data_IF_527310757202
#
_entry.id   IF_527310757202
#
_cell.length_a   1.000
_cell.length_b   1.000
_cell.length_c   1.000
_cell.angle_alpha   90.00
_cell.angle_beta   90.00
_cell.angle_gamma   90.00
#
_symmetry.space_group_name_H-M   'P 1'
#
loop_
_entity.id
_entity.type
_entity.pdbx_description
1 polymer ?
#
# COMPACT_ATOMS: atom_id res chain seq x y z
N UNK A 1 -54.03 -21.00 32.26
CA UNK A 1 -54.23 -22.12 30.99
C UNK A 1 -54.58 -21.31 30.10
N UNK A 2 -53.99 -21.62 28.34
CA UNK A 2 -53.90 -21.18 27.56
C UNK A 2 -54.79 -21.42 26.52
N UNK A 3 -55.69 -20.99 25.85
CA UNK A 3 -55.90 -21.64 24.00
C UNK A 3 -54.95 -21.73 23.69
N UNK A 4 -54.21 -21.83 22.24
CA UNK A 4 -53.70 -21.97 21.12
C UNK A 4 -53.28 -20.18 20.60
N UNK A 5 -54.59 -20.13 20.35
CA UNK A 5 -54.76 -18.30 20.22
C UNK A 5 -54.37 -17.42 20.85
N UNK A 6 -54.66 -18.04 22.63
CA UNK A 6 -54.18 -17.02 23.75
C UNK A 6 -52.81 -17.29 23.86
N UNK A 7 -52.16 -17.76 23.49
CA UNK A 7 -50.96 -18.31 23.92
C UNK A 7 -50.20 -17.96 22.72
N UNK A 8 -50.46 -18.03 21.56
CA UNK A 8 -49.90 -17.52 20.40
C UNK A 8 -49.88 -15.46 20.70
N UNK A 9 -50.76 -14.76 21.33
CA UNK A 9 -50.52 -14.13 21.44
C UNK A 9 -50.20 -13.45 22.19
N UNK A 10 -49.94 -14.30 23.66
CA UNK A 10 -48.63 -14.10 24.60
C UNK A 10 -47.29 -13.53 24.23
N UNK A 11 -46.85 -14.71 23.31
CA UNK A 11 -45.48 -14.66 22.79
C UNK A 11 -45.36 -14.83 21.80
N UNK A 12 -46.18 -13.39 20.69
CA UNK A 12 -45.55 -13.03 19.19
C UNK A 12 -45.62 -13.88 18.47
N UNK A 13 -46.09 -15.50 18.41
CA UNK A 13 -46.01 -16.04 17.58
C UNK A 13 -47.03 -16.60 16.47
N UNK A 14 -46.74 -17.06 15.36
CA UNK A 14 -48.63 -17.63 14.62
C UNK A 14 -48.92 -18.95 15.34
N UNK A 15 -50.27 -19.18 15.23
CA UNK A 15 -50.73 -20.82 15.78
C UNK A 15 -49.90 -21.40 15.22
N UNK A 16 -49.62 -21.71 13.89
CA UNK A 16 -48.73 -22.20 12.89
C UNK A 16 -47.51 -22.76 13.67
N UNK A 17 -46.45 -21.92 14.17
CA UNK A 17 -45.42 -22.23 14.69
C UNK A 17 -45.63 -23.00 16.19
N UNK A 18 -46.44 -22.74 16.88
CA UNK A 18 -47.14 -23.42 17.97
C UNK A 18 -47.56 -24.62 17.70
N UNK A 19 -48.54 -24.74 16.85
CA UNK A 19 -48.39 -26.08 16.58
C UNK A 19 -47.42 -26.92 15.88
N UNK A 20 -46.15 -26.60 15.18
CA UNK A 20 -45.37 -27.25 14.71
C UNK A 20 -44.43 -27.25 16.35
N UNK A 21 -44.29 -26.14 17.37
CA UNK A 21 -43.43 -26.65 18.35
C UNK A 21 -43.91 -27.61 19.18
N UNK A 22 -45.25 -27.56 19.21
CA UNK A 22 -46.34 -29.19 19.79
C UNK A 22 -45.80 -30.43 18.77
N UNK A 23 -45.86 -30.11 17.45
CA UNK A 23 -45.67 -31.56 16.95
C UNK A 23 -43.88 -31.74 17.00
N UNK A 24 -42.85 -30.79 17.39
CA UNK A 24 -41.94 -31.37 17.71
C UNK A 24 -41.30 -32.02 19.20
N UNK A 25 -42.93 -31.92 20.07
CA UNK A 25 -42.83 -32.07 21.47
C UNK A 25 -41.90 -31.01 22.31
N UNK A 26 -41.93 -30.30 21.86
CA UNK A 26 -41.14 -28.40 22.85
C UNK A 26 -42.39 -27.93 23.81
N UNK A 27 -43.83 -27.98 23.46
CA UNK A 27 -45.22 -27.56 24.15
C UNK A 27 -45.64 -28.93 24.31
N UNK A 28 -46.59 -29.16 25.22
CA UNK A 28 -47.76 -30.23 25.00
C UNK A 28 -49.08 -29.73 25.92
N UNK A 29 -50.01 -29.70 24.41
CA UNK A 29 -51.87 -29.18 24.79
C UNK A 29 -51.92 -30.70 25.53
N UNK A 30 -53.09 -30.18 26.55
CA UNK A 30 -53.74 -30.99 26.77
C UNK A 30 -54.99 -30.87 26.24
N UNK A 31 -55.95 -31.99 26.21
CA UNK A 31 -57.35 -31.98 25.17
C UNK A 31 -58.06 -31.81 26.58
N UNK A 32 -58.98 -31.21 26.87
CA UNK A 32 -60.64 -30.88 27.46
C UNK A 32 -61.11 -31.75 26.75
N UNK A 33 -62.36 -31.85 28.19
CA UNK A 33 -63.28 -32.83 27.79
C UNK A 33 -63.99 -32.57 26.30
N UNK A 34 -64.24 -30.96 25.84
CA UNK A 34 -65.18 -30.15 25.30
C UNK A 34 -64.26 -29.98 23.71
N UNK A 35 -63.45 -30.88 23.52
CA UNK A 35 -62.04 -31.28 22.65
C UNK A 35 -60.95 -30.10 22.10
N UNK A 36 -61.19 -29.09 22.71
CA UNK A 36 -60.25 -27.80 22.89
C UNK A 36 -58.66 -28.17 23.82
N UNK A 37 -57.40 -28.05 23.26
CA UNK A 37 -56.28 -28.11 23.51
C UNK A 37 -56.28 -26.84 24.38
N UNK A 38 -55.44 -27.35 25.57
CA UNK A 38 -55.06 -26.29 26.57
C UNK A 38 -53.94 -26.07 26.68
N UNK A 39 -52.60 -25.12 26.97
CA UNK A 39 -51.54 -25.32 27.11
C UNK A 39 -50.98 -24.84 28.82
N UNK A 40 -50.17 -25.01 29.85
CA UNK A 40 -50.08 -24.36 30.58
C UNK A 40 -49.27 -23.32 30.53
N UNK A 41 -49.11 -22.78 32.24
CA UNK A 41 -48.33 -21.66 32.13
C UNK A 41 -47.08 -22.20 32.02
N UNK A 42 -46.72 -23.50 32.75
CA UNK A 42 -45.58 -23.91 32.16
C UNK A 42 -44.89 -23.82 30.38
N UNK A 43 -45.88 -24.33 29.94
CA UNK A 43 -45.54 -24.31 28.37
C UNK A 43 -45.46 -22.95 27.73
N UNK A 44 -46.10 -21.87 28.48
CA UNK A 44 -45.40 -20.23 28.03
C UNK A 44 -44.38 -20.24 28.13
N UNK A 45 -43.57 -20.50 29.77
CA UNK A 45 -42.65 -20.27 30.13
C UNK A 45 -41.18 -21.10 29.14
N UNK A 46 -42.10 -22.10 28.34
CA UNK A 46 -40.81 -22.93 27.53
C UNK A 46 -40.98 -22.28 26.79
N UNK A 47 -41.95 -21.66 25.69
CA UNK A 47 -42.11 -21.03 24.51
C UNK A 47 -40.84 -19.65 24.55
N UNK A 48 -41.42 -18.95 25.49
CA UNK A 48 -40.30 -17.69 25.97
C UNK A 48 -39.23 -18.08 25.90
N UNK A 49 -38.58 -19.06 26.67
CA UNK A 49 -37.21 -19.76 26.90
C UNK A 49 -36.37 -20.02 25.52
N UNK A 50 -37.24 -20.98 24.58
CA UNK A 50 -37.11 -21.36 23.28
C UNK A 50 -36.71 -20.01 22.35
N UNK A 51 -38.01 -18.91 22.50
CA UNK A 51 -37.45 -17.81 21.96
C UNK A 51 -36.39 -16.94 22.36
N UNK A 52 -35.93 -16.86 23.52
CA UNK A 52 -34.60 -16.56 24.29
C UNK A 52 -33.48 -17.23 23.63
N UNK A 53 -33.34 -18.65 23.53
CA UNK A 53 -32.40 -19.21 23.02
C UNK A 53 -32.36 -19.24 21.31
N UNK A 54 -33.09 -18.83 20.45
CA UNK A 54 -33.48 -18.72 19.29
C UNK A 54 -32.66 -17.30 18.69
N UNK A 55 -32.62 -16.57 19.60
CA UNK A 55 -32.40 -15.08 19.96
C UNK A 55 -30.68 -15.12 20.03
N UNK A 56 -30.25 -15.99 20.73
CA UNK A 56 -28.80 -16.47 20.62
C UNK A 56 -28.37 -17.19 19.66
N UNK A 57 -28.64 -17.66 18.52
CA UNK A 57 -28.32 -18.08 16.81
C UNK A 57 -28.80 -19.47 17.24
N UNK A 58 -29.80 -20.27 18.21
CA UNK A 58 -29.81 -21.80 18.19
C UNK A 58 -31.27 -21.78 16.89
N UNK A 59 -30.70 -23.40 16.58
CA UNK A 59 -31.96 -23.58 15.78
C UNK A 59 -33.03 -24.21 16.49
N UNK A 60 -33.67 -24.75 16.59
CA UNK A 60 -34.79 -25.20 17.03
C UNK A 60 -34.94 -26.46 17.31
N UNK A 61 -33.87 -27.65 16.52
CA UNK A 61 -33.73 -28.87 17.47
C UNK A 61 -32.03 -28.54 18.51
N UNK A 62 -31.71 -27.79 18.22
CA UNK A 62 -30.71 -27.03 19.70
C UNK A 62 -31.32 -26.84 20.81
N UNK A 63 -32.51 -26.25 20.74
CA UNK A 63 -33.06 -25.55 21.68
C UNK A 63 -34.01 -26.73 22.30
N UNK A 64 -34.63 -27.53 21.27
CA UNK A 64 -34.84 -28.79 21.65
C UNK A 64 -34.06 -29.44 23.19
N UNK A 65 -32.56 -29.92 22.26
CA UNK A 65 -31.76 -30.55 22.91
C UNK A 65 -30.94 -29.67 24.28
N UNK A 66 -31.20 -28.40 24.70
CA UNK A 66 -30.77 -27.70 25.45
C UNK A 66 -31.75 -27.96 26.81
N UNK A 67 -33.73 -28.02 26.21
CA UNK A 67 -34.80 -28.14 27.09
C UNK A 67 -34.81 -29.50 27.88
N UNK A 68 -34.24 -30.98 27.44
CA UNK A 68 -34.49 -31.99 27.94
C UNK A 68 -33.06 -32.49 28.43
N UNK A 69 -31.66 -32.13 28.03
CA UNK A 69 -30.31 -32.82 27.98
C UNK A 69 -29.98 -31.86 28.91
N UNK A 70 -28.88 -32.22 29.74
CA UNK A 70 -27.30 -30.74 30.08
C UNK A 70 -26.78 -30.06 28.64
N UNK A 71 -27.23 -29.21 28.58
CA UNK A 71 -26.70 -28.29 27.67
C UNK A 71 -25.24 -28.72 27.05
N UNK A 72 -24.95 -29.27 25.92
CA UNK A 72 -23.84 -29.54 24.95
C UNK A 72 -22.47 -28.23 25.18
N UNK A 73 -22.26 -27.79 25.74
CA UNK A 73 -20.94 -26.96 26.07
C UNK A 73 -20.23 -26.63 24.67
N UNK A 74 -19.50 -27.72 24.17
CA UNK A 74 -19.21 -28.00 22.52
C UNK A 74 -19.90 -26.81 21.87
N UNK A 75 -21.30 -27.29 21.62
CA UNK A 75 -22.54 -27.12 20.61
C UNK A 75 -22.30 -25.35 21.09
N UNK A 76 -22.47 -25.03 22.14
CA UNK A 76 -22.48 -23.50 22.33
C UNK A 76 -21.15 -22.88 22.35
N UNK A 77 -20.07 -23.24 22.31
CA UNK A 77 -18.90 -22.81 22.36
C UNK A 77 -18.34 -22.81 20.37
N UNK A 78 -18.88 -23.31 19.66
CA UNK A 78 -19.27 -23.70 18.42
C UNK A 78 -20.30 -22.63 17.68
N UNK A 79 -21.35 -22.54 18.62
CA UNK A 79 -22.36 -20.85 18.01
C UNK A 79 -21.75 -19.35 18.53
N UNK A 80 -20.65 -19.49 19.55
CA UNK A 80 -20.69 -18.46 20.48
C UNK A 80 -19.01 -17.59 19.41
N UNK A 81 -17.84 -18.60 19.05
CA UNK A 81 -17.24 -18.17 18.21
C UNK A 81 -17.66 -18.26 16.83
N UNK A 82 -18.87 -19.11 15.77
CA UNK A 82 -19.39 -18.26 14.51
C UNK A 82 -19.80 -16.98 15.19
N UNK A 83 -20.73 -16.52 15.99
CA UNK A 83 -21.36 -15.51 16.19
C UNK A 83 -20.07 -14.13 16.35
N UNK A 84 -18.61 -14.70 17.29
CA UNK A 84 -17.93 -13.45 17.39
C UNK A 84 -17.38 -13.53 15.91
N UNK A 85 -16.69 -14.58 14.45
CA UNK A 85 -16.61 -14.38 13.50
C UNK A 85 -17.14 -13.16 12.72
N UNK A 86 -19.02 -13.32 12.79
CA UNK A 86 -19.60 -12.65 12.22
C UNK A 86 -19.59 -10.84 12.37
N UNK A 87 -19.20 -10.95 13.83
CA UNK A 87 -19.37 -9.70 14.28
C UNK A 87 -18.45 -8.75 13.66
N UNK A 88 -16.75 -9.41 13.92
CA UNK A 88 -15.51 -9.29 13.55
C UNK A 88 -15.58 -8.83 11.91
N UNK A 89 -16.57 -9.92 11.10
CA UNK A 89 -16.50 -9.33 9.46
C UNK A 89 -17.83 -8.39 9.55
N UNK A 90 -18.36 -7.80 10.63
CA UNK A 90 -19.49 -6.76 10.60
C UNK A 90 -19.03 -5.74 10.71
N UNK A 91 -18.32 -5.42 11.86
CA UNK A 91 -16.93 -4.33 12.25
C UNK A 91 -16.45 -3.71 11.37
N UNK A 92 -15.44 -5.13 10.90
CA UNK A 92 -14.71 -4.53 9.43
C UNK A 92 -15.48 -4.12 8.22
N UNK A 93 -16.74 -4.23 7.78
CA UNK A 93 -17.44 -3.80 7.01
C UNK A 93 -18.24 -2.44 7.44
N UNK A 94 -18.33 -2.31 8.61
CA UNK A 94 -18.75 -1.08 9.35
C UNK A 94 -17.13 -0.12 8.74
N UNK A 95 -15.95 -0.43 9.58
CA UNK A 95 -14.91 0.44 9.43
C UNK A 95 -15.01 1.16 7.89
N UNK A 96 -14.90 0.26 6.92
CA UNK A 96 -14.78 0.32 5.95
C UNK A 96 -15.84 1.49 5.43
N UNK A 97 -17.08 1.64 5.58
CA UNK A 97 -18.02 2.47 5.54
C UNK A 97 -17.71 3.79 5.64
N UNK A 98 -17.64 3.41 7.13
CA UNK A 98 -17.10 5.26 8.41
C UNK A 98 -16.16 5.48 7.31
N UNK A 99 -15.25 4.87 7.23
CA UNK A 99 -13.77 5.14 6.26
C UNK A 99 -14.24 5.98 5.27
N UNK A 100 -14.93 5.17 4.13
CA UNK A 100 -15.58 5.99 3.07
C UNK A 100 -16.07 7.41 3.27
N UNK A 101 -16.69 7.19 4.75
CA UNK A 101 -17.32 8.44 4.49
C UNK A 101 -16.71 9.85 5.27
N UNK A 102 -15.73 9.39 5.54
CA UNK A 102 -14.48 10.16 6.32
C UNK A 102 -14.14 9.93 7.89
N UNK A 103 -14.56 9.23 7.98
CA UNK A 103 -15.55 8.69 9.71
C UNK A 103 -13.99 7.55 10.16
N UNK A 104 -13.16 8.06 10.68
CA UNK A 104 -12.37 7.34 10.70
C UNK A 104 -10.82 6.89 10.38
N UNK A 105 -10.06 6.16 10.49
CA UNK A 105 -8.40 5.61 10.14
C UNK A 105 -8.41 5.11 8.89
N UNK A 106 -8.28 5.54 7.48
CA UNK A 106 -8.28 4.83 6.29
C UNK A 106 -7.15 3.99 6.10
N UNK A 107 -6.38 4.19 6.62
CA UNK A 107 -4.95 3.41 6.49
C UNK A 107 -4.65 2.08 6.39
N UNK A 108 -5.21 1.41 7.48
CA UNK A 108 -5.31 -0.01 7.14
C UNK A 108 -6.14 -0.79 5.92
N UNK A 109 -6.65 0.27 5.18
CA UNK A 109 -7.93 -0.24 4.05
C UNK A 109 -7.12 0.30 3.00
N UNK A 110 -6.54 1.83 2.79
CA UNK A 110 -5.80 2.01 1.50
C UNK A 110 -4.39 0.83 1.60
N UNK A 111 -3.52 0.10 2.52
CA UNK A 111 -2.87 -0.38 2.57
C UNK A 111 -3.25 -1.82 2.19
N UNK A 112 -4.58 -2.60 2.77
CA UNK A 112 -4.95 -3.48 1.92
C UNK A 112 -5.54 -3.51 0.44
N UNK A 113 -6.13 -2.65 0.45
CA UNK A 113 -6.48 -2.42 -1.12
C UNK A 113 -5.06 -1.93 -2.16
N UNK A 114 -4.25 -0.97 -1.53
CA UNK A 114 -3.28 -1.26 -2.81
C UNK A 114 -1.94 -2.77 -2.90
N UNK A 115 -2.47 -3.37 -2.18
CA UNK A 115 -1.76 -4.73 -2.01
C UNK A 115 -2.38 -5.87 -2.63
N UNK A 116 -3.89 -5.15 -2.99
CA UNK A 116 -4.53 -6.52 -3.47
C UNK A 116 -5.15 -6.30 -4.92
N UNK A 117 -5.24 -5.06 -5.04
CA UNK A 117 -5.55 -4.76 -6.46
C UNK A 117 -4.83 -2.53 -6.41
N UNK A 118 -3.64 -2.48 -6.93
CA UNK A 118 -2.83 -1.47 -6.61
C UNK A 118 -3.35 -0.13 -7.97
N UNK A 119 -3.68 -0.78 -9.06
CA UNK A 119 -3.78 0.07 -10.23
C UNK A 119 -5.65 0.49 -10.07
N UNK A 120 -6.46 -0.44 -9.35
CA UNK A 120 -7.69 0.24 -9.15
C UNK A 120 -8.08 1.17 -8.09
N UNK A 121 -7.27 1.24 -7.33
CA UNK A 121 -6.83 1.65 -5.83
C UNK A 121 -6.35 3.35 -6.73
N UNK A 122 -5.52 3.16 -7.36
CA UNK A 122 -5.01 4.51 -7.65
C UNK A 122 -5.75 5.42 -9.05
N UNK A 123 -6.85 4.17 -9.31
CA UNK A 123 -8.01 4.94 -10.50
C UNK A 123 -9.25 5.24 -9.61
N UNK A 124 -9.35 4.89 -8.78
CA UNK A 124 -10.32 5.23 -8.08
C UNK A 124 -9.96 6.53 -7.12
N UNK A 125 -8.76 6.75 -6.48
CA UNK A 125 -8.47 7.80 -5.99
C UNK A 125 -8.45 9.25 -7.24
N UNK A 126 -8.17 8.92 -7.85
CA UNK A 126 -8.19 10.03 -9.12
C UNK A 126 -9.97 9.95 -9.42
N UNK A 127 -10.65 8.73 -9.46
CA UNK A 127 -12.29 9.46 -9.81
C UNK A 127 -12.61 10.41 -8.33
N UNK A 128 -12.34 10.62 -7.25
CA UNK A 128 -12.67 10.86 -6.09
C UNK A 128 -11.89 12.55 -6.09
N UNK A 129 -11.53 12.79 -6.96
CA UNK A 129 -11.21 14.60 -7.64
C UNK A 129 -9.04 14.52 -6.81
N UNK A 130 -8.66 13.63 -6.28
CA UNK A 130 -6.97 13.59 -6.01
C UNK A 130 -6.91 13.80 -7.47
N UNK A 131 -5.84 14.81 -7.54
CA UNK A 131 -4.67 14.47 -8.95
C UNK A 131 -3.91 13.19 -8.68
N UNK A 132 -3.07 13.20 -9.41
CA UNK A 132 -2.75 11.17 -9.62
C UNK A 132 -1.36 11.58 -8.68
N UNK A 133 -0.83 12.59 -8.77
CA UNK A 133 0.40 13.35 -7.84
C UNK A 133 -0.31 12.92 -6.20
N UNK A 134 -1.41 13.49 -5.93
CA UNK A 134 -1.99 13.76 -4.35
C UNK A 134 -2.11 12.29 -4.14
N UNK A 135 -2.79 11.53 -5.25
CA UNK A 135 -2.97 9.95 -5.02
C UNK A 135 -1.91 9.54 -5.40
N UNK A 136 -0.66 9.31 -5.53
CA UNK A 136 0.53 9.07 -5.47
C UNK A 136 0.91 9.05 -4.12
N UNK A 137 1.00 10.62 -3.45
CA UNK A 137 2.06 10.63 -2.38
C UNK A 137 0.65 10.29 -1.26
N UNK A 138 -0.86 10.19 -1.43
CA UNK A 138 -1.70 9.17 0.00
C UNK A 138 -1.43 8.06 -0.04
N UNK A 139 -1.10 7.05 -1.28
CA UNK A 139 -0.86 5.55 -1.69
C UNK A 139 0.48 5.35 -0.87
N UNK A 140 1.54 6.67 -0.86
CA UNK A 140 2.99 6.11 -0.56
C UNK A 140 3.53 6.61 1.05
N UNK A 141 2.78 8.11 1.38
CA UNK A 141 3.25 9.02 2.57
C UNK A 141 2.24 8.88 3.29
N UNK A 142 1.44 9.40 3.45
CA UNK A 142 0.01 9.62 4.17
C UNK A 142 -0.81 8.32 4.50
N UNK A 143 -1.04 7.37 3.61
CA UNK A 143 -1.26 6.42 3.89
C UNK A 143 -2.70 6.54 4.49
N UNK A 144 -2.96 7.87 4.84
CA UNK A 144 -4.55 8.37 5.61
C UNK A 144 -4.98 9.54 4.70
N UNK A 145 -6.01 9.33 4.21
CA UNK A 145 -7.20 10.57 3.10
C UNK A 145 -7.33 11.28 4.58
N UNK A 146 -7.79 11.06 5.61
CA UNK A 146 -8.05 12.43 5.77
C UNK A 146 -7.19 13.49 6.65
N UNK A 147 -6.08 13.10 7.46
CA UNK A 147 -4.60 13.42 7.73
C UNK A 147 -3.86 14.42 6.42
N UNK A 148 -4.46 13.26 5.09
CA UNK A 148 -3.31 13.92 4.17
C UNK A 148 -2.66 15.16 4.28
N UNK A 149 -3.37 16.39 4.35
CA UNK A 149 -3.19 17.68 4.21
C UNK A 149 -2.13 17.99 5.10
N UNK A 150 -1.89 17.63 6.34
CA UNK A 150 -1.40 18.21 7.40
C UNK A 150 0.22 16.57 7.86
N UNK A 151 -0.08 15.73 6.79
CA UNK A 151 0.87 15.09 7.28
C UNK A 151 1.75 15.67 5.74
N UNK A 152 1.42 16.14 4.92
CA UNK A 152 2.04 16.25 3.59
C UNK A 152 3.13 18.08 3.88
N UNK A 153 2.19 18.72 4.97
CA UNK A 153 2.74 19.69 5.29
C UNK A 153 3.75 20.02 6.35
N UNK A 154 3.78 18.75 7.47
CA UNK A 154 4.82 18.49 8.41
C UNK A 154 5.92 17.79 7.48
N UNK A 155 5.46 17.16 6.36
CA UNK A 155 6.45 16.16 5.72
C UNK A 155 7.29 17.24 4.80
N UNK A 156 7.01 17.84 4.22
CA UNK A 156 7.23 19.06 3.49
C UNK A 156 8.80 20.09 4.70
N UNK A 157 8.10 20.07 5.79
CA UNK A 157 8.82 20.80 6.95
C UNK A 157 9.76 20.11 7.12
N UNK A 158 10.35 18.84 6.96
CA UNK A 158 11.65 18.52 7.21
C UNK A 158 12.78 18.25 5.98
N UNK A 159 11.82 18.10 4.98
CA UNK A 159 12.69 18.09 3.53
C UNK A 159 13.24 19.53 3.00
N UNK A 160 12.61 20.53 3.54
CA UNK A 160 12.67 21.73 2.90
C UNK A 160 13.86 21.96 2.57
N UNK A 161 14.99 21.59 3.88
CA UNK A 161 16.31 22.27 3.78
C UNK A 161 17.14 21.09 3.21
N UNK A 162 16.54 19.84 2.64
CA UNK A 162 17.64 19.28 2.10
C UNK A 162 17.69 18.85 0.19
N UNK A 163 19.35 19.28 0.15
CA UNK A 163 19.43 19.03 -1.16
C UNK A 163 18.95 18.11 -1.95
N UNK A 164 18.95 16.46 -1.61
CA UNK A 164 18.48 15.34 -1.81
C UNK A 164 17.38 15.19 -1.28
N UNK A 165 16.94 14.41 -2.36
CA UNK A 165 16.05 13.22 -2.13
C UNK A 165 15.45 12.04 -1.87
N UNK A 166 16.75 11.57 -2.14
CA UNK A 166 17.40 10.07 -1.69
C UNK A 166 18.57 10.05 -1.69
N UNK A 167 18.93 8.50 -1.50
CA UNK A 167 20.40 8.23 -1.50
C UNK A 167 21.24 8.30 -2.68
N UNK A 168 22.37 8.77 -2.98
CA UNK A 168 23.00 9.00 -4.30
C UNK A 168 24.56 10.06 -4.24
N UNK A 169 24.84 9.85 -5.04
CA UNK A 169 26.10 11.06 -5.32
C UNK A 169 26.80 10.57 -6.55
N UNK A 170 27.59 11.96 -6.92
CA UNK A 170 27.74 12.41 -8.22
C UNK A 170 29.16 11.20 -9.01
N UNK A 171 29.73 10.36 -7.84
CA UNK A 171 30.46 9.67 -8.04
C UNK A 171 29.81 8.02 -8.76
N UNK A 172 28.86 7.67 -8.22
CA UNK A 172 28.10 6.64 -8.51
C UNK A 172 27.15 7.27 -10.39
N UNK A 173 26.57 8.02 -9.91
CA UNK A 173 26.03 8.80 -11.27
C UNK A 173 26.77 8.48 -12.45
N UNK A 174 28.44 8.85 -12.13
CA UNK A 174 29.28 9.15 -13.42
C UNK A 174 29.97 7.69 -13.46
N UNK A 175 30.12 6.75 -12.34
CA UNK A 175 30.46 5.31 -12.44
C UNK A 175 29.78 4.64 -13.45
N UNK A 176 28.43 4.64 -13.35
CA UNK A 176 27.14 3.91 -13.98
C UNK A 176 27.22 4.93 -15.33
N UNK A 177 27.43 6.09 -15.55
CA UNK A 177 27.09 6.61 -17.11
C UNK A 177 28.50 6.16 -17.77
N UNK A 178 29.92 5.95 -16.91
CA UNK A 178 31.51 5.27 -17.91
C UNK A 178 31.24 3.89 -18.14
N UNK A 179 30.25 2.72 -17.32
CA UNK A 179 29.51 1.78 -17.61
C UNK A 179 29.34 1.82 -19.11
N UNK A 180 28.25 2.59 -19.44
CA UNK A 180 27.73 2.34 -20.63
C UNK A 180 28.39 2.43 -21.46
N UNK A 181 28.69 0.89 -22.62
CA UNK A 181 29.46 1.20 -23.90
C UNK A 181 29.31 2.41 -24.87
N UNK A 182 28.34 3.11 -24.95
CA UNK A 182 28.46 3.78 -25.93
C UNK A 182 27.47 5.09 -25.19
N UNK A 183 28.34 6.22 -25.77
CA UNK A 183 28.32 7.54 -25.71
C UNK A 183 26.90 8.00 -25.90
N UNK A 184 26.10 8.32 -24.78
CA UNK A 184 24.75 8.96 -25.51
C UNK A 184 24.51 10.16 -26.29
N UNK A 185 23.70 9.98 -27.26
CA UNK A 185 23.37 11.70 -28.01
C UNK A 185 22.05 11.86 -27.73
N UNK A 186 20.69 11.02 -27.35
CA UNK A 186 19.60 11.73 -26.83
C UNK A 186 19.16 10.48 -25.67
N UNK A 187 19.15 11.58 -24.20
CA UNK A 187 19.46 10.95 -22.72
C UNK A 187 18.01 11.29 -23.08
N UNK A 188 17.03 10.13 -22.09
CA UNK A 188 16.08 10.42 -21.16
C UNK A 188 16.49 10.09 -19.92
N UNK A 189 15.60 11.20 -18.96
CA UNK A 189 15.93 11.03 -17.72
C UNK A 189 14.47 11.01 -17.20
N UNK A 190 14.24 9.19 -16.25
CA UNK A 190 13.26 9.43 -15.77
C UNK A 190 13.03 9.73 -14.05
N UNK A 191 12.32 10.84 -14.03
CA UNK A 191 11.93 11.38 -12.30
C UNK A 191 13.40 12.09 -11.77
N UNK A 192 13.28 12.90 -12.69
CA UNK A 192 15.18 13.98 -12.62
C UNK A 192 15.42 14.77 -11.13
N UNK A 193 13.97 14.86 -10.18
CA UNK A 193 13.62 15.83 -9.23
C UNK A 193 14.35 16.94 -9.51
N UNK A 194 15.44 17.28 -8.49
CA UNK A 194 16.23 19.09 -8.09
C UNK A 194 17.41 19.10 -9.35
N UNK A 195 17.27 17.59 -10.03
CA UNK A 195 18.44 17.61 -11.04
C UNK A 195 19.80 17.22 -10.78
N UNK A 196 20.10 16.64 -9.51
CA UNK A 196 21.33 16.38 -9.14
C UNK A 196 22.12 15.52 -10.19
N UNK A 197 21.57 14.31 -10.73
CA UNK A 197 22.40 13.19 -10.87
C UNK A 197 22.04 14.47 -13.04
N UNK A 198 20.89 15.19 -13.77
CA UNK A 198 20.99 15.63 -14.49
C UNK A 198 22.28 16.39 -14.49
N UNK A 199 22.60 17.11 -14.19
CA UNK A 199 23.83 18.11 -13.82
C UNK A 199 25.33 16.68 -14.25
N UNK A 200 25.49 15.97 -13.48
CA UNK A 200 26.41 15.24 -13.74
C UNK A 200 26.43 14.54 -14.66
N UNK A 201 24.74 14.20 -15.18
CA UNK A 201 25.00 13.57 -16.66
C UNK A 201 25.35 14.65 -17.51
N UNK A 202 25.11 15.56 -17.55
CA UNK A 202 25.34 16.67 -18.74
C UNK A 202 26.66 17.35 -18.53
N UNK A 203 27.33 17.15 -17.30
CA UNK A 203 28.87 17.53 -17.65
C UNK A 203 29.85 16.65 -17.96
N UNK A 204 29.31 15.34 -18.24
CA UNK A 204 29.99 14.18 -18.48
C UNK A 204 29.57 13.66 -19.41
N UNK A 205 28.75 14.17 -20.62
CA UNK A 205 28.50 13.78 -21.36
C UNK A 205 28.11 14.64 -22.80
N UNK A 206 27.93 14.79 -24.11
CA UNK A 206 27.63 15.84 -25.05
C UNK A 206 26.22 15.53 -25.26
N UNK A 207 25.27 14.69 -24.59
CA UNK A 207 23.98 14.45 -25.06
C UNK A 207 23.18 15.28 -24.87
N UNK A 208 22.42 15.54 -25.62
CA UNK A 208 21.23 16.11 -25.18
C UNK A 208 19.90 15.58 -24.36
N UNK A 209 19.84 16.16 -23.12
CA UNK A 209 19.04 15.76 -22.36
C UNK A 209 17.30 16.16 -22.12
N UNK A 210 16.66 15.21 -22.21
CA UNK A 210 15.59 15.35 -22.37
C UNK A 210 14.93 14.92 -20.34
N UNK A 211 14.32 15.38 -19.45
CA UNK A 211 14.49 15.13 -18.11
C UNK A 211 12.50 15.70 -17.68
N UNK A 212 12.13 14.59 -17.34
CA UNK A 212 11.03 14.86 -16.85
C UNK A 212 10.95 14.31 -15.46
N UNK A 213 9.47 14.47 -14.98
CA UNK A 213 9.46 15.21 -13.57
C UNK A 213 7.79 15.28 -13.50
N UNK A 214 6.52 14.35 -12.07
CA UNK A 214 5.62 15.48 -12.20
C UNK A 214 5.35 16.63 -11.54
N UNK A 215 6.64 16.86 -10.85
CA UNK A 215 6.72 18.32 -10.22
C UNK A 215 7.48 19.68 -10.82
N UNK A 216 6.59 19.95 -11.16
CA UNK A 216 6.84 21.46 -11.74
C UNK A 216 7.81 22.38 -11.32
N UNK A 217 7.92 22.50 -10.09
CA UNK A 217 9.01 23.18 -9.11
C UNK A 217 10.15 22.56 -9.12
N UNK A 218 10.48 21.36 -9.45
CA UNK A 218 11.58 20.82 -9.49
C UNK A 218 11.97 20.90 -10.99
N UNK A 219 11.35 20.87 -11.58
CA UNK A 219 11.77 21.38 -13.23
C UNK A 219 12.05 22.53 -13.51
N UNK A 220 11.67 23.88 -12.89
CA UNK A 220 11.94 24.89 -12.46
C UNK A 220 13.13 25.16 -12.27
N UNK A 221 13.78 24.68 -10.56
CA UNK A 221 14.97 24.68 -10.14
C UNK A 221 16.13 23.79 -11.11
N UNK A 222 15.70 22.66 -12.24
CA UNK A 222 16.75 21.83 -13.01
C UNK A 222 17.04 23.10 -14.02
N UNK A 223 16.57 23.87 -15.01
CA UNK A 223 16.54 25.09 -15.86
C UNK A 223 16.82 26.13 -15.31
N UNK A 224 16.75 26.43 -13.93
CA UNK A 224 17.43 27.70 -13.28
C UNK A 224 19.15 27.38 -13.50
N UNK A 225 19.07 25.94 -12.98
CA UNK A 225 20.61 25.26 -12.80
C UNK A 225 21.40 25.30 -13.85
N UNK A 226 21.02 24.71 -15.72
CA UNK A 226 21.11 24.44 -16.43
C UNK A 226 21.49 26.30 -17.25
N UNK A 227 20.98 27.17 -16.75
CA UNK A 227 21.24 28.41 -17.22
C UNK A 227 22.54 28.92 -16.60
N UNK A 228 22.54 28.74 -15.45
CA UNK A 228 24.00 28.94 -14.33
C UNK A 228 25.10 28.21 -15.34
N UNK A 229 24.96 27.44 -15.79
CA UNK A 229 25.97 26.40 -15.80
C UNK A 229 26.43 26.48 -17.80
N UNK A 230 25.48 27.46 -18.21
CA UNK A 230 25.27 28.11 -19.73
C UNK A 230 25.11 26.47 -20.46
N UNK A 231 24.36 25.15 -19.98
CA UNK A 231 23.95 24.07 -20.67
C UNK A 231 22.67 24.20 -21.01
N UNK A 232 21.35 25.13 -21.36
CA UNK A 232 20.12 25.41 -21.18
C UNK A 232 20.01 24.43 -23.17
N UNK A 233 20.46 24.85 -23.90
CA UNK A 233 20.71 24.18 -25.17
C UNK A 233 20.66 22.58 -25.14
N UNK A 234 21.14 22.09 -24.31
CA UNK A 234 20.86 20.59 -24.41
C UNK A 234 20.13 20.10 -23.45
N UNK A 235 18.96 20.83 -22.84
CA UNK A 235 18.23 20.43 -22.20
C UNK A 235 16.63 20.84 -22.40
N UNK A 236 15.85 19.52 -22.81
CA UNK A 236 14.46 19.51 -22.26
C UNK A 236 14.12 19.44 -21.00
N UNK A 237 13.39 20.28 -20.28
CA UNK A 237 12.01 19.85 -19.47
C UNK A 237 10.73 19.75 -19.92
N UNK A 238 10.45 18.19 -19.42
CA UNK A 238 8.81 17.92 -19.56
C UNK A 238 8.62 17.71 -18.32
N UNK A 239 6.87 18.55 -17.79
CA UNK A 239 6.23 17.93 -16.91
C UNK A 239 5.28 16.57 -17.02
N UNK A 240 5.64 15.36 -17.01
CA UNK A 240 4.53 14.60 -17.76
C UNK A 240 5.04 13.18 -16.11
N UNK A 241 4.15 12.28 -16.19
CA UNK A 241 3.83 11.28 -15.44
C UNK A 241 5.07 9.95 -16.55
N UNK A 242 5.70 9.33 -14.93
CA UNK A 242 6.54 8.51 -15.89
C UNK A 242 6.05 7.37 -16.43
N UNK A 243 4.81 6.94 -15.97
CA UNK A 243 3.73 5.99 -16.85
C UNK A 243 3.04 6.49 -18.06
N UNK A 244 3.18 7.29 -18.46
CA UNK A 244 2.32 8.03 -19.94
C UNK A 244 3.19 9.13 -20.80
N UNK A 245 4.62 8.46 -20.88
CA UNK A 245 5.71 9.18 -21.71
C UNK A 245 5.42 10.10 -23.04
N UNK A 246 5.50 11.18 -23.20
CA UNK A 246 4.94 11.42 -24.38
C UNK A 246 5.90 11.65 -25.64
N UNK A 247 6.91 10.71 -25.85
CA UNK A 247 7.78 10.72 -26.82
C UNK A 247 7.70 9.48 -27.94
N UNK A 248 8.32 10.10 -29.11
CA UNK A 248 8.15 8.69 -30.00
C UNK A 248 8.60 7.65 -29.62
N UNK A 249 8.38 6.29 -30.29
CA UNK A 249 9.20 5.24 -30.13
C UNK A 249 10.37 5.25 -30.68
N UNK A 250 12.03 5.12 -30.01
CA UNK A 250 13.32 4.95 -30.63
C UNK A 250 13.67 6.23 -30.37
N UNK A 251 13.03 7.40 -29.85
CA UNK A 251 13.77 8.54 -30.17
C UNK A 251 15.18 8.87 -28.87
N UNK A 252 15.69 8.12 -28.29
CA UNK A 252 16.72 7.71 -27.09
C UNK A 252 17.19 6.74 -27.11
N UNK A 253 19.13 6.87 -26.61
CA UNK A 253 19.74 5.82 -27.03
C UNK A 253 19.71 5.22 -25.49
N UNK A 254 19.63 6.37 -24.57
CA UNK A 254 19.99 6.11 -23.27
C UNK A 254 18.63 6.29 -22.07
N UNK A 255 17.91 5.36 -21.72
CA UNK A 255 16.71 5.72 -20.52
C UNK A 255 17.83 6.02 -19.07
N UNK A 256 17.87 6.90 -18.27
CA UNK A 256 18.53 7.07 -16.88
C UNK A 256 17.50 7.43 -16.44
N UNK A 257 16.94 6.69 -14.89
CA UNK A 257 16.69 6.69 -13.88
C UNK A 257 17.00 5.89 -12.48
N UNK A 258 17.38 7.04 -11.85
CA UNK A 258 17.81 6.87 -10.70
C UNK A 258 16.88 6.83 -9.25
N UNK A 259 16.29 6.13 -8.63
CA UNK A 259 15.56 5.96 -7.41
C UNK A 259 13.83 6.53 -8.16
N UNK A 260 13.36 6.00 -8.94
CA UNK A 260 11.99 6.65 -9.71
C UNK A 260 11.42 5.19 -10.19
N UNK A 261 12.14 4.59 -10.53
CA UNK A 261 11.42 2.91 -11.13
C UNK A 261 10.84 2.15 -10.31
N UNK A 262 10.42 2.29 -9.33
CA UNK A 262 10.45 1.47 -8.12
C UNK A 262 8.52 1.98 -8.02
N UNK A 263 8.39 3.74 -8.54
CA UNK A 263 7.04 4.03 -8.48
C UNK A 263 6.34 3.66 -9.08
N UNK A 264 6.57 2.87 -10.74
CA UNK A 264 5.81 2.32 -11.53
C UNK A 264 6.00 0.95 -11.47
N UNK A 265 6.72 0.39 -10.62
CA UNK A 265 6.91 -1.01 -10.63
C UNK A 265 8.24 -1.42 -11.59
N UNK A 266 9.27 -1.76 -11.17
CA UNK A 266 10.64 -2.02 -12.08
C UNK A 266 10.76 -3.06 -13.57
N UNK A 267 9.79 -3.99 -13.38
CA UNK A 267 9.35 -4.97 -14.53
C UNK A 267 8.25 -3.86 -15.35
N UNK A 268 7.62 -3.24 -14.83
CA UNK A 268 6.25 -2.53 -15.68
C UNK A 268 7.33 -1.13 -17.01
N UNK A 269 8.02 -0.82 -16.09
CA UNK A 269 9.61 0.22 -16.30
C UNK A 269 10.21 -0.21 -17.35
N UNK A 270 11.06 -1.58 -17.17
CA UNK A 270 11.18 -2.33 -18.20
C UNK A 270 10.36 -2.26 -19.67
N UNK A 271 9.07 -3.16 -19.67
CA UNK A 271 8.13 -3.16 -20.58
C UNK A 271 8.25 -1.75 -21.04
N UNK A 272 7.44 -0.90 -20.93
CA UNK A 272 7.14 -0.06 -20.93
C UNK A 272 8.41 1.44 -21.33
N UNK A 273 9.45 1.29 -21.29
CA UNK A 273 10.37 2.14 -21.53
C UNK A 273 11.00 1.83 -22.80
N UNK A 274 10.98 0.82 -22.99
CA UNK A 274 12.01 -0.58 -24.11
C UNK A 274 11.88 0.45 -25.64
N UNK A 275 10.44 0.39 -25.36
CA UNK A 275 9.67 0.61 -27.18
C UNK A 275 10.57 2.29 -27.36
N UNK A 276 11.02 3.10 -26.20
CA UNK A 276 11.36 4.38 -26.54
C UNK A 276 12.66 4.29 -27.26
N UNK A 277 13.72 3.11 -26.68
CA UNK A 277 14.95 3.28 -26.93
C UNK A 277 14.85 2.55 -28.59
N UNK A 278 16.19 3.67 -29.07
CA UNK A 278 16.43 3.47 -30.44
C UNK A 278 17.42 1.42 -30.42
N UNK A 279 17.48 1.10 -31.33
CA UNK A 279 18.13 0.14 -31.16
C UNK A 279 19.52 -0.19 -30.99
N UNK A 280 19.37 -0.99 -29.80
CA UNK A 280 20.99 -1.44 -29.08
C UNK A 280 20.86 -0.32 -27.98
N UNK A 281 20.05 0.20 -27.78
CA UNK A 281 19.86 1.25 -26.48
C UNK A 281 19.77 0.63 -25.28
N UNK A 282 20.47 1.62 -24.22
CA UNK A 282 20.45 1.59 -23.01
C UNK A 282 19.35 1.78 -21.92
N UNK A 283 19.01 1.38 -20.95
CA UNK A 283 18.55 1.87 -19.92
C UNK A 283 20.01 1.88 -18.36
N UNK A 284 19.93 2.48 -18.13
CA UNK A 284 20.64 2.89 -16.58
C UNK A 284 19.38 2.91 -15.75
N UNK A 285 19.13 2.19 -14.35
CA UNK A 285 18.15 2.25 -13.56
C UNK A 285 18.85 1.79 -12.32
N UNK A 286 18.38 2.92 -11.05
CA UNK A 286 18.62 2.43 -9.54
C UNK A 286 17.53 1.52 -9.48
N UNK A 287 17.32 0.30 -8.36
CA UNK A 287 16.64 0.25 -7.63
C UNK A 287 17.29 -0.30 -6.25
N UNK A 288 16.08 -0.31 -5.11
CA UNK A 288 16.24 -1.01 -3.97
C UNK A 288 16.66 -2.19 -3.94
N UNK A 289 17.07 -3.04 -3.21
CA UNK A 289 17.24 -4.56 -3.24
C UNK A 289 18.06 -4.63 -2.00
N UNK A 290 17.75 -5.97 -1.49
CA UNK A 290 18.41 -6.98 -0.78
C UNK A 290 19.45 -7.71 -0.74
N UNK A 291 20.55 -6.90 0.21
CA UNK A 291 22.04 -7.09 0.16
C UNK A 291 22.25 -8.40 0.89
N UNK A 292 21.34 -9.23 1.42
CA UNK A 292 21.40 -10.31 1.86
C UNK A 292 20.34 -11.01 1.80
N UNK A 293 20.21 -12.54 1.75
CA UNK A 293 19.43 -13.88 1.69
C UNK A 293 18.33 -13.95 2.88
N UNK A 294 18.95 -13.11 4.24
CA UNK A 294 18.26 -13.36 5.36
C UNK A 294 18.33 -11.80 6.03
N UNK A 295 17.58 -11.30 5.33
CA UNK A 295 17.19 -9.85 6.24
C UNK A 295 16.74 -10.12 7.46
N UNK A 296 16.90 -9.03 8.31
CA UNK A 296 15.86 -8.99 9.66
C UNK A 296 14.43 -8.80 9.47
N UNK A 297 13.48 -9.81 10.35
CA UNK A 297 12.79 -9.07 10.68
C UNK A 297 11.66 -7.97 10.53
N UNK A 298 12.68 -6.92 11.07
CA UNK A 298 12.26 -5.71 10.86
C UNK A 298 12.96 -4.81 10.28
N UNK A 299 13.62 -5.23 9.20
CA UNK A 299 13.93 -4.98 7.82
C UNK A 299 12.60 -5.23 6.78
N UNK A 300 12.17 -6.65 7.04
CA UNK A 300 11.25 -7.36 6.29
C UNK A 300 10.08 -6.36 6.37
N UNK A 301 9.72 -6.24 7.43
CA UNK A 301 8.65 -5.33 7.84
C UNK A 301 8.37 -4.33 7.94
N UNK A 302 9.42 -3.64 7.53
CA UNK A 302 9.60 -2.19 7.03
C UNK A 302 9.29 -2.02 5.64
N UNK A 303 10.13 -2.94 4.86
CA UNK A 303 10.45 -2.87 3.53
C UNK A 303 8.43 -3.53 2.81
N UNK A 304 8.22 -4.14 3.63
CA UNK A 304 6.63 -5.06 3.28
C UNK A 304 5.86 -3.89 2.96
N UNK A 305 5.84 -2.68 3.87
CA UNK A 305 4.77 -1.27 4.05
C UNK A 305 5.32 -0.14 3.04
N UNK A 306 6.51 -0.06 3.30
CA UNK A 306 7.22 0.77 1.65
C UNK A 306 7.38 0.51 0.32
N UNK A 307 8.29 -0.64 0.17
CA UNK A 307 8.37 -0.79 -1.61
C UNK A 307 8.48 -2.53 -1.36
N UNK A 308 7.14 -2.94 -1.02
CA UNK A 308 6.92 -4.73 -1.27
C UNK A 308 7.78 -5.25 -2.61
N UNK A 309 7.88 -4.55 -3.24
CA UNK A 309 8.61 -5.37 -4.84
C UNK A 309 10.40 -5.34 -4.34
N UNK A 310 10.54 -4.91 -3.41
CA UNK A 310 12.22 -5.01 -2.86
C UNK A 310 12.64 -6.34 -3.09
N UNK A 311 14.09 -6.91 -3.69
CA UNK A 311 14.08 -7.85 -4.37
C UNK A 311 15.44 -8.08 -4.41
N UNK A 312 16.45 -9.13 -4.14
CA UNK A 312 17.43 -9.79 -4.82
C UNK A 312 17.89 -9.35 -5.79
N UNK A 313 19.27 -8.83 -6.18
CA UNK A 313 19.63 -8.53 -6.82
C UNK A 313 19.86 -9.62 -8.05
N UNK A 314 20.13 -10.94 -7.94
CA UNK A 314 19.98 -11.88 -8.62
C UNK A 314 18.46 -12.62 -9.11
N UNK A 315 17.36 -11.65 -8.65
CA UNK A 315 16.05 -12.06 -8.92
C UNK A 315 16.07 -10.38 -9.96
N UNK A 316 16.02 -9.41 -9.83
CA UNK A 316 16.37 -8.47 -10.55
C UNK A 316 17.01 -8.75 -12.15
N UNK A 317 17.78 -9.49 -11.94
CA UNK A 317 19.10 -9.45 -13.03
C UNK A 317 17.88 -11.06 -14.16
N UNK A 318 17.47 -11.31 -13.50
CA UNK A 318 16.64 -12.28 -14.12
C UNK A 318 15.26 -12.08 -14.52
N UNK A 319 14.44 -11.04 -13.99
CA UNK A 319 13.49 -10.25 -14.52
C UNK A 319 14.23 -9.47 -15.71
N UNK A 320 15.34 -8.78 -15.77
CA UNK A 320 15.64 -8.04 -16.54
C UNK A 320 16.07 -9.01 -17.86
N UNK A 321 16.32 -10.06 -17.87
CA UNK A 321 16.46 -10.71 -19.23
C UNK A 321 15.55 -11.43 -19.59
N UNK A 322 14.29 -11.93 -18.49
CA UNK A 322 13.06 -11.91 -19.03
C UNK A 322 12.30 -11.21 -19.61
N UNK A 323 12.60 -9.41 -19.27
CA UNK A 323 11.89 -8.67 -20.15
C UNK A 323 12.78 -8.19 -21.92
N UNK A 324 13.85 -9.25 -21.85
CA UNK A 324 14.35 -9.64 -23.47
C UNK A 324 15.98 -8.49 -22.97
N UNK A 325 16.25 -8.25 -22.34
CA UNK A 325 17.64 -7.19 -22.05
C UNK A 325 18.95 -7.95 -21.61
N UNK A 326 19.84 -7.62 -22.40
CA UNK A 326 21.09 -8.24 -21.63
C UNK A 326 21.96 -6.97 -20.93
N UNK A 327 22.16 -7.73 -19.84
CA UNK A 327 22.98 -7.30 -18.74
C UNK A 327 24.16 -6.50 -19.27
N UNK A 328 24.47 -5.24 -19.03
CA UNK A 328 25.83 -4.91 -19.72
C UNK A 328 26.41 -4.46 -18.29
N UNK A 329 26.23 -4.20 -16.85
CA UNK A 329 27.21 -4.09 -15.69
C UNK A 329 26.06 -3.56 -14.64
N UNK A 330 26.03 -3.71 -13.53
CA UNK A 330 25.94 -4.05 -12.19
C UNK A 330 26.80 -3.67 -10.94
N UNK A 331 26.48 -2.58 -10.30
CA UNK A 331 27.15 -2.52 -8.92
C UNK A 331 26.30 -1.94 -7.58
N UNK A 332 26.72 -2.26 -6.12
CA UNK A 332 25.66 -1.78 -5.42
C UNK A 332 26.50 -0.55 -5.16
N UNK A 333 25.53 0.76 -4.73
CA UNK A 333 25.89 2.43 -4.23
C UNK A 333 26.24 1.88 -3.32
N UNK A 334 27.36 2.59 -3.04
CA UNK A 334 28.03 2.78 -1.80
C UNK A 334 27.49 3.24 -0.25
N UNK A 335 28.28 3.06 0.58
CA UNK A 335 27.89 3.59 1.92
C UNK A 335 28.02 4.96 2.29
N UNK A 336 28.74 5.56 1.78
CA UNK A 336 28.75 6.81 1.45
C UNK A 336 27.47 7.51 1.21
N UNK A 337 27.48 7.25 -0.41
CA UNK A 337 26.43 7.85 -1.16
C UNK A 337 24.89 7.24 -0.37
N UNK A 338 24.96 6.81 0.32
CA UNK A 338 23.70 6.28 1.21
C UNK A 338 23.66 7.28 2.29
N UNK A 339 24.75 7.63 3.30
CA UNK A 339 24.75 8.33 3.96
C UNK A 339 24.57 9.84 3.80
N UNK A 340 24.80 9.85 2.13
CA UNK A 340 24.82 11.54 1.89
C UNK A 340 23.28 12.09 1.83
N UNK A 341 22.41 11.21 1.99
CA UNK A 341 21.17 11.21 2.15
C UNK A 341 20.27 11.11 3.63
N UNK A 342 21.10 10.03 4.57
CA UNK A 342 20.51 9.61 5.68
C UNK A 342 21.18 10.61 6.71
N UNK A 343 22.11 10.99 6.48
CA UNK A 343 22.99 11.58 7.40
C UNK A 343 22.22 12.78 7.32
N UNK A 344 22.14 13.95 6.85
CA UNK A 344 21.42 15.21 6.97
C UNK A 344 20.02 14.98 7.42
N UNK A 345 19.51 13.81 6.67
CA UNK A 345 17.72 13.88 7.03
C UNK A 345 17.98 13.17 8.60
N UNK A 346 19.24 12.66 9.12
CA UNK A 346 19.00 12.40 10.84
C UNK A 346 19.44 13.24 11.34
N UNK A 347 20.24 14.42 11.07
CA UNK A 347 20.33 15.90 11.81
C UNK A 347 19.35 16.47 11.68
N UNK A 348 18.57 17.08 10.40
CA UNK A 348 17.30 17.84 10.42
C UNK A 348 16.36 16.74 11.70
N UNK A 349 16.16 15.70 11.16
CA UNK A 349 15.12 14.96 12.17
C UNK A 349 15.75 15.09 13.55
N UNK A 350 16.50 15.11 14.20
CA UNK A 350 17.00 15.90 15.74
C UNK A 350 16.61 17.21 16.06
N UNK A 351 16.80 18.27 14.99
CA UNK A 351 16.89 19.32 15.13
C UNK A 351 15.45 19.66 15.15
N UNK A 352 14.45 19.08 14.84
CA UNK A 352 12.84 19.07 14.72
C UNK A 352 12.03 18.80 15.94
N UNK A 353 12.78 17.85 16.35
CA UNK A 353 12.33 17.12 17.43
C UNK A 353 11.85 17.74 18.76
N UNK A 354 11.97 18.75 19.43
CA UNK A 354 11.47 19.81 20.09
C UNK A 354 10.05 20.07 19.54
N UNK A 355 9.74 20.33 18.19
CA UNK A 355 8.22 21.49 17.63
C UNK A 355 7.87 19.99 16.92
N UNK A 356 8.91 18.89 16.58
CA UNK A 356 7.66 17.84 15.85
C UNK A 356 7.45 16.63 16.11
N UNK A 357 7.89 16.57 17.54
CA UNK A 357 8.04 14.93 18.00
C UNK A 357 6.71 14.04 18.19
N UNK A 358 5.34 15.01 18.08
CA UNK A 358 4.48 14.55 18.57
C UNK A 358 3.86 13.92 17.33
N UNK A 359 4.14 15.01 16.05
CA UNK A 359 3.41 14.71 14.72
C UNK A 359 3.76 13.37 13.77
N UNK A 360 3.29 12.72 13.21
CA UNK A 360 3.04 11.39 12.55
C UNK A 360 4.26 11.49 11.28
N UNK A 361 4.03 12.28 10.81
CA UNK A 361 5.51 12.26 9.45
C UNK A 361 6.35 12.54 10.29
N UNK A 362 6.88 13.37 11.32
CA UNK A 362 8.18 13.11 12.08
C UNK A 362 8.63 11.87 12.63
N UNK A 363 7.31 11.21 13.16
CA UNK A 363 7.84 9.73 14.00
C UNK A 363 8.08 8.59 12.83
N UNK A 364 7.61 8.83 11.39
CA UNK A 364 7.81 8.32 10.72
C UNK A 364 9.16 8.00 9.83
N UNK A 365 9.36 9.59 9.57
CA UNK A 365 10.46 9.63 8.75
C UNK A 365 11.76 9.45 9.84
N UNK A 366 11.68 9.12 11.32
CA UNK A 366 12.19 9.19 12.22
C UNK A 366 12.83 7.61 12.36
N UNK A 367 11.65 7.11 12.32
CA UNK A 367 11.79 5.76 12.04
C UNK A 367 12.57 4.81 10.94
N UNK A 368 12.13 5.74 9.48
CA UNK A 368 13.02 5.30 8.76
C UNK A 368 14.81 5.69 8.54
N UNK A 369 14.58 7.02 9.11
CA UNK A 369 16.36 7.27 9.54
C UNK A 369 17.00 6.31 10.34
N UNK A 370 16.10 5.73 11.58
CA UNK A 370 16.60 4.68 12.50
C UNK A 370 16.83 3.07 11.29
N UNK A 371 15.75 2.87 10.63
CA UNK A 371 16.35 1.53 9.95
C UNK A 371 17.06 1.83 9.01
N UNK A 372 16.95 2.77 8.00
CA UNK A 372 18.24 2.68 6.90
C UNK A 372 19.28 3.15 8.00
N UNK A 373 19.71 3.62 8.83
CA UNK A 373 21.09 3.55 9.36
C UNK A 373 21.72 2.32 10.03
N UNK A 374 20.43 1.86 10.61
CA UNK A 374 21.04 0.69 11.48
C UNK A 374 21.18 -0.53 11.24
N UNK A 375 20.28 -1.02 9.79
CA UNK A 375 20.02 -1.84 8.92
C UNK A 375 20.68 -1.50 7.59
N UNK A 376 21.98 -0.67 7.32
CA UNK A 376 21.93 -0.28 5.79
C UNK A 376 22.79 -1.21 5.47
N UNK A 377 23.48 -2.77 5.76
CA UNK A 377 24.20 -3.79 5.21
C UNK A 377 23.53 -4.89 4.71
N UNK A 378 21.64 -4.70 5.22
CA UNK A 378 21.05 -5.80 4.78
C UNK A 378 20.55 -5.16 3.48
N UNK A 379 20.41 -3.93 3.08
CA UNK A 379 19.56 -3.51 1.92
C UNK A 379 20.14 -2.18 1.45
N UNK A 380 20.10 -2.01 0.34
CA UNK A 380 20.50 -0.43 -0.31
C UNK A 380 20.31 -0.55 -1.97
N UNK A 381 20.29 0.57 -2.09
CA UNK A 381 20.58 0.96 -3.81
C UNK A 381 21.32 -0.25 -4.76
N UNK A 382 20.98 -0.59 -5.88
CA UNK A 382 21.96 -1.54 -6.99
C UNK A 382 21.69 -0.46 -8.22
N UNK A 383 23.04 0.10 -8.73
CA UNK A 383 23.13 0.54 -10.28
C UNK A 383 22.70 -0.87 -10.86
N UNK A 384 21.50 -0.89 -12.32
CA UNK A 384 21.51 -1.90 -13.31
C UNK A 384 21.70 -0.92 -14.22
N UNK A 385 22.77 -1.62 -15.47
CA UNK A 385 23.32 -0.90 -16.60
C UNK A 385 22.48 -1.83 -17.45
N UNK A 386 21.31 -1.90 -18.33
CA UNK A 386 20.84 -3.18 -19.66
C UNK A 386 20.77 -2.80 -20.73
N UNK A 387 21.03 -3.63 -22.00
CA UNK A 387 20.87 -2.87 -23.17
C UNK A 387 19.28 -3.56 -23.88
N UNK A 388 18.80 -3.12 -24.87
CA UNK A 388 17.54 -3.44 -25.38
C UNK A 388 17.57 -4.28 -26.66
#
# INVERSE_FOLDING_TARGET
MYRISELAAEVGLSRTALLYYEKQKLICGKRLANGYRVYSDKDLQRVRLIQQLQAGGLTLRECKACLEAKVDRALLQSRLHTLEQEIEHKQKSRDLLAAMLGEGDLKAWHEGLDKLAPDAHLDWLIKQGFSEKDALRLKWLSKNMNEHEIYMADFMTVFETLERWGPGSEQETRKALNAVPKAPKQLLEVGCGKGLATKVLAENSNANITAIDNEQSALDRLNERFEALGLSKRLITVAASMTDLPFEQKSFDLIWAEGSAYIMGVEKALTQWKPLLADNGYIMLSDMVWKTPTPSEASVEFWNQEYPDIQQVETRLEQMKKAGYLVVDHFPMSREAWMNYYGPLGERVKELEPDMSEKAAWKDIKHEVEICTQFADEFGYHMFIVQA
#
